data_IF_355954922145
#
_entry.id   IF_355954922145
#
_cell.length_a   1.000
_cell.length_b   1.000
_cell.length_c   1.000
_cell.angle_alpha   90.00
_cell.angle_beta   90.00
_cell.angle_gamma   90.00
#
_symmetry.space_group_name_H-M   'P 1'
#
loop_
_entity.id
_entity.type
_entity.pdbx_description
1 polymer ?
#
# COMPACT_ATOMS: atom_id res chain seq x y z
N UNK A 1 24.96 15.76 -38.17
CA UNK A 1 24.00 16.15 -37.44
C UNK A 1 22.64 15.34 -37.90
N UNK A 2 22.60 13.92 -37.22
CA UNK A 2 21.31 12.75 -37.15
C UNK A 2 20.25 13.66 -36.95
N UNK A 3 19.41 13.30 -37.74
CA UNK A 3 17.96 13.59 -37.60
C UNK A 3 17.68 12.95 -36.20
N UNK A 4 17.35 13.77 -35.13
CA UNK A 4 16.52 13.18 -34.14
C UNK A 4 15.28 13.08 -34.53
N UNK A 5 14.99 11.40 -34.44
CA UNK A 5 14.02 10.45 -33.73
C UNK A 5 12.75 11.81 -33.59
N UNK A 6 11.43 11.83 -34.15
CA UNK A 6 10.38 12.44 -33.88
C UNK A 6 10.29 11.89 -32.06
N UNK A 7 9.53 12.60 -31.51
CA UNK A 7 9.04 12.40 -30.08
C UNK A 7 8.50 11.09 -29.67
N UNK A 8 7.62 11.04 -31.20
CA UNK A 8 6.70 9.41 -31.00
C UNK A 8 7.39 8.12 -31.13
N UNK A 9 8.29 8.30 -31.97
CA UNK A 9 10.10 7.28 -32.69
C UNK A 9 10.41 6.90 -31.09
N UNK A 10 11.21 8.02 -30.46
CA UNK A 10 11.75 8.26 -29.60
C UNK A 10 11.30 7.20 -28.00
N UNK A 11 9.80 7.81 -28.18
CA UNK A 11 8.56 6.98 -26.86
C UNK A 11 8.69 5.48 -27.16
N UNK A 12 8.42 5.13 -28.72
CA UNK A 12 8.48 3.45 -29.15
C UNK A 12 9.78 2.86 -28.59
N UNK A 13 10.58 3.55 -28.77
CA UNK A 13 11.94 2.89 -28.24
C UNK A 13 12.19 3.31 -26.97
N UNK A 14 11.89 4.27 -26.31
CA UNK A 14 11.80 3.95 -24.67
C UNK A 14 11.29 2.89 -23.84
N UNK A 15 9.87 2.41 -24.42
CA UNK A 15 9.04 1.26 -24.51
C UNK A 15 9.14 0.30 -24.96
N UNK A 16 10.22 -0.04 -25.73
CA UNK A 16 11.23 -1.09 -25.84
C UNK A 16 12.19 -1.48 -24.86
N UNK A 17 13.37 -0.56 -24.69
CA UNK A 17 14.10 -0.25 -24.05
C UNK A 17 13.75 -0.87 -23.08
N UNK A 18 12.39 -0.42 -22.41
CA UNK A 18 11.99 -0.68 -20.63
C UNK A 18 11.44 -2.24 -20.79
N UNK A 19 10.75 -2.70 -21.66
CA UNK A 19 10.32 -3.87 -21.70
C UNK A 19 11.15 -5.03 -22.02
N UNK A 20 12.23 -4.50 -22.11
CA UNK A 20 13.54 -5.53 -22.56
C UNK A 20 14.51 -5.42 -20.85
N UNK A 21 13.65 -4.51 -19.56
CA UNK A 21 14.31 -5.26 -18.45
C UNK A 21 13.34 -5.55 -17.45
N UNK A 22 12.37 -5.71 -18.14
CA UNK A 22 10.87 -5.70 -17.87
C UNK A 22 11.47 -7.33 -16.85
N UNK A 23 11.22 -7.20 -15.45
CA UNK A 23 11.55 -8.14 -14.58
C UNK A 23 10.90 -8.02 -12.99
N UNK A 24 11.05 -9.24 -12.21
CA UNK A 24 10.60 -9.84 -10.68
C UNK A 24 9.66 -10.65 -10.39
N UNK A 25 10.23 -11.05 -9.40
CA UNK A 25 9.64 -12.96 -9.18
C UNK A 25 8.95 -12.57 -7.90
N UNK A 26 7.29 -12.87 -7.87
CA UNK A 26 6.78 -12.93 -6.74
C UNK A 26 7.08 -13.96 -5.68
N UNK A 27 8.11 -15.21 -5.88
CA UNK A 27 8.67 -16.04 -4.50
C UNK A 27 9.71 -14.64 -3.72
N UNK A 28 9.48 -13.15 -4.08
CA UNK A 28 10.93 -12.74 -3.11
C UNK A 28 9.46 -11.96 -2.67
N UNK A 29 8.21 -11.79 -2.47
CA UNK A 29 7.44 -11.25 -1.53
C UNK A 29 7.79 -11.30 0.14
N UNK A 30 8.17 -12.63 0.62
CA UNK A 30 8.53 -12.30 2.00
C UNK A 30 9.62 -12.01 2.26
N UNK A 31 10.59 -11.19 1.47
CA UNK A 31 11.73 -11.09 1.42
C UNK A 31 12.24 -9.14 1.54
N UNK A 32 13.05 -8.51 1.94
CA UNK A 32 13.11 -7.29 1.36
C UNK A 32 13.93 -7.53 -0.12
N UNK A 33 14.52 -8.42 -1.37
CA UNK A 33 14.69 -8.67 -2.06
C UNK A 33 13.30 -7.96 -3.26
N UNK A 34 11.41 -7.98 -2.36
CA UNK A 34 10.51 -8.03 -3.08
C UNK A 34 10.66 -6.31 -3.37
N UNK A 35 11.00 -5.40 -2.79
CA UNK A 35 11.72 -4.20 -3.17
C UNK A 35 12.07 -3.55 -3.90
N UNK A 36 13.06 -4.56 -4.60
CA UNK A 36 14.17 -4.50 -5.66
C UNK A 36 13.28 -3.95 -6.87
N UNK A 37 12.66 -4.76 -7.31
CA UNK A 37 11.68 -4.68 -8.76
C UNK A 37 11.36 -3.20 -8.48
N UNK A 38 10.35 -3.05 -7.24
CA UNK A 38 10.03 -1.41 -7.54
C UNK A 38 10.81 -0.50 -7.89
N UNK A 39 11.93 -0.44 -7.66
CA UNK A 39 13.39 0.80 -7.16
C UNK A 39 13.74 0.41 -8.72
N UNK A 40 14.12 -0.68 -9.17
CA UNK A 40 15.00 -1.45 -10.55
C UNK A 40 13.37 -0.65 -11.54
N UNK A 41 12.15 -0.88 -11.47
CA UNK A 41 11.23 -0.30 -12.51
C UNK A 41 11.59 0.91 -12.65
N UNK A 42 11.59 1.99 -11.57
CA UNK A 42 11.86 3.26 -12.04
C UNK A 42 13.22 3.64 -12.19
N UNK A 43 14.39 2.45 -11.92
CA UNK A 43 15.57 3.37 -12.80
C UNK A 43 15.54 2.89 -14.23
N UNK A 44 15.01 1.21 -14.49
CA UNK A 44 14.48 1.07 -15.74
C UNK A 44 14.22 2.18 -16.67
N UNK A 45 13.04 2.52 -16.09
CA UNK A 45 12.41 3.41 -16.79
C UNK A 45 12.62 4.80 -17.36
N UNK A 46 13.63 4.87 -16.36
CA UNK A 46 14.16 6.68 -16.73
C UNK A 46 15.94 6.31 -17.71
N UNK A 47 16.35 5.15 -17.10
CA UNK A 47 17.32 4.78 -18.33
C UNK A 47 16.93 4.60 -19.21
N UNK A 48 15.32 3.72 -19.89
CA UNK A 48 15.18 4.01 -20.90
C UNK A 48 14.87 5.28 -21.87
N UNK A 49 14.16 5.72 -21.37
CA UNK A 49 13.74 7.47 -21.91
C UNK A 49 15.47 8.09 -22.01
N UNK A 50 15.87 8.05 -21.16
CA UNK A 50 17.54 9.27 -21.56
C UNK A 50 18.05 8.14 -22.56
N UNK A 51 18.41 6.89 -22.40
CA UNK A 51 18.80 5.90 -24.18
C UNK A 51 17.94 6.58 -25.14
N UNK A 52 16.74 6.23 -25.32
CA UNK A 52 16.11 7.09 -26.58
C UNK A 52 16.15 8.36 -27.03
N UNK A 53 16.45 9.34 -25.90
CA UNK A 53 17.11 10.37 -26.63
C UNK A 53 18.23 11.01 -27.32
N UNK A 54 19.14 9.32 -26.56
CA UNK A 54 20.70 9.57 -27.73
C UNK A 54 20.58 8.62 -28.27
N UNK A 55 18.90 8.64 -29.28
CA UNK A 55 18.41 7.56 -30.68
C UNK A 55 19.01 6.02 -30.43
N UNK A 56 18.69 5.20 -28.94
CA UNK A 56 19.49 4.32 -28.94
C UNK A 56 18.25 3.80 -28.86
N UNK A 57 17.74 2.45 -30.19
CA UNK A 57 16.68 1.75 -30.73
C UNK A 57 16.06 1.19 -30.18
N UNK A 58 15.02 0.85 -30.12
CA UNK A 58 14.00 0.01 -29.12
C UNK A 58 13.08 -0.60 -29.68
N UNK A 59 13.23 -0.92 -31.36
CA UNK A 59 12.42 -2.10 -31.92
C UNK A 59 10.67 -1.02 -32.44
N UNK A 60 10.31 -1.37 -33.79
CA UNK A 60 9.16 -1.05 -34.23
C UNK A 60 7.70 -1.12 -33.22
N UNK A 61 7.40 -2.46 -32.56
CA UNK A 61 6.40 -2.93 -32.09
C UNK A 61 7.08 -3.77 -30.62
N UNK A 62 6.84 -2.79 -29.68
CA UNK A 62 7.98 -3.25 -28.32
C UNK A 62 6.56 -3.70 -27.36
N UNK A 63 5.36 -3.29 -27.29
CA UNK A 63 4.67 -4.10 -26.37
C UNK A 63 3.52 -5.68 -27.88
N UNK A 64 3.27 -4.73 -28.77
CA UNK A 64 2.21 -5.75 -29.50
C UNK A 64 2.69 -6.14 -30.58
N UNK A 65 3.91 -6.35 -30.88
CA UNK A 65 4.80 -7.15 -32.11
C UNK A 65 4.62 -8.69 -31.43
N UNK A 66 4.76 -9.64 -32.17
CA UNK A 66 4.95 -10.99 -32.24
C UNK A 66 5.93 -11.57 -30.99
N UNK A 67 6.69 -10.84 -30.65
CA UNK A 67 7.74 -10.92 -29.88
C UNK A 67 7.92 -9.75 -28.84
N UNK A 68 6.99 -9.09 -28.63
CA UNK A 68 6.23 -8.12 -27.93
C UNK A 68 6.44 -8.23 -26.47
N UNK A 69 6.22 -7.43 -25.51
CA UNK A 69 5.81 -7.42 -24.00
C UNK A 69 4.85 -8.21 -23.78
N UNK A 70 3.58 -8.45 -24.21
CA UNK A 70 2.36 -8.31 -23.83
C UNK A 70 2.12 -9.83 -24.41
N UNK A 71 2.89 -10.18 -25.39
CA UNK A 71 3.04 -12.11 -26.04
C UNK A 71 3.84 -12.73 -24.79
N UNK A 72 5.18 -12.17 -24.87
CA UNK A 72 6.17 -12.72 -23.99
C UNK A 72 5.41 -12.75 -22.71
N UNK A 73 5.09 -12.25 -21.81
CA UNK A 73 4.64 -12.15 -20.69
C UNK A 73 2.89 -12.91 -20.46
N UNK A 74 2.65 -12.38 -21.12
CA UNK A 74 0.81 -13.12 -21.40
C UNK A 74 0.64 -14.11 -22.29
N UNK A 75 -0.31 -15.23 -21.56
CA UNK A 75 -0.85 -16.01 -22.42
C UNK A 75 -1.80 -15.96 -23.11
N UNK A 76 -2.51 -14.81 -23.52
CA UNK A 76 -3.14 -14.52 -24.84
C UNK A 76 -3.59 -13.24 -24.64
N UNK A 77 -2.91 -12.00 -24.61
CA UNK A 77 -2.80 -10.42 -24.38
C UNK A 77 -4.29 -9.82 -24.90
N UNK A 78 -4.96 -9.26 -24.57
CA UNK A 78 -5.95 -8.82 -25.19
C UNK A 78 -5.36 -7.31 -25.08
N UNK A 79 -4.88 -6.73 -26.17
CA UNK A 79 -3.89 -5.54 -26.74
C UNK A 79 -5.23 -4.68 -26.65
N UNK A 80 -6.43 -4.25 -26.67
CA UNK A 80 -7.85 -3.16 -26.17
C UNK A 80 -7.22 -2.82 -25.13
N UNK A 81 -6.89 -3.26 -24.17
CA UNK A 81 -6.19 -2.44 -22.90
C UNK A 81 -5.32 -1.60 -22.80
N UNK A 82 -4.62 -1.59 -24.17
CA UNK A 82 -3.73 -0.68 -23.97
C UNK A 82 -4.36 0.44 -24.29
N UNK A 83 -4.92 0.89 -25.01
CA UNK A 83 -5.70 2.05 -25.66
C UNK A 83 -7.04 2.12 -25.47
N UNK A 84 -7.74 1.36 -24.67
CA UNK A 84 -9.20 1.59 -24.54
C UNK A 84 -9.40 2.95 -23.62
N UNK A 85 -10.04 3.34 -24.19
CA UNK A 85 -10.70 4.86 -22.76
C UNK A 85 -9.60 5.39 -23.12
N UNK A 86 -8.35 5.73 -23.76
CA UNK A 86 -7.02 6.56 -23.69
C UNK A 86 -7.78 8.22 -24.02
N UNK A 87 -7.52 8.97 -23.40
CA UNK A 87 -8.47 10.14 -23.14
C UNK A 87 -9.01 10.69 -22.48
N UNK A 88 -10.36 9.43 -22.21
CA UNK A 88 -11.28 9.87 -21.51
C UNK A 88 -11.35 8.92 -20.24
N UNK A 89 -10.77 7.93 -19.98
CA UNK A 89 -10.54 7.33 -18.44
C UNK A 89 -9.05 7.47 -18.09
N UNK A 90 -8.89 7.26 -16.78
CA UNK A 90 -7.54 7.46 -16.12
C UNK A 90 -7.18 6.38 -15.10
N UNK A 91 -6.52 5.42 -15.26
CA UNK A 91 -6.76 4.18 -14.20
C UNK A 91 -6.19 5.14 -12.77
N UNK A 92 -4.97 6.07 -12.98
CA UNK A 92 -4.39 6.56 -11.68
C UNK A 92 -6.01 6.98 -11.00
N UNK A 93 -6.56 7.30 -11.52
CA UNK A 93 -7.88 8.11 -11.04
C UNK A 93 -8.94 6.90 -9.90
N UNK A 94 -8.32 5.49 -10.24
CA UNK A 94 -8.98 4.11 -9.56
C UNK A 94 -8.35 3.75 -8.47
N UNK A 95 -6.91 4.78 -8.18
CA UNK A 95 -5.96 3.94 -7.28
C UNK A 95 -6.50 4.64 -5.74
N UNK A 96 -6.64 3.57 -4.71
CA UNK A 96 -7.02 3.23 -3.45
C UNK A 96 -5.40 4.15 -2.32
N UNK A 97 -5.86 4.28 -1.49
CA UNK A 97 -4.62 5.29 -0.46
C UNK A 97 -4.79 4.05 0.42
N UNK A 98 -4.12 2.99 0.87
CA UNK A 98 -3.60 2.36 2.58
C UNK A 98 -3.61 3.37 3.63
N UNK A 99 -4.73 3.12 4.61
CA UNK A 99 -4.96 4.05 5.86
C UNK A 99 -4.03 3.28 6.57
N UNK A 100 -3.46 1.44 6.31
CA UNK A 100 -2.50 1.05 7.82
C UNK A 100 -1.51 0.71 6.50
N UNK A 101 0.17 0.22 6.90
CA UNK A 101 0.63 -0.45 6.71
C UNK A 101 0.83 -1.80 6.43
N UNK A 102 -0.23 -2.33 5.88
CA UNK A 102 -0.57 -3.54 6.41
C UNK A 102 -1.32 -4.40 4.55
N UNK A 103 -1.05 -5.50 4.74
CA UNK A 103 -1.91 -5.84 3.47
C UNK A 103 -3.53 -5.77 3.55
N UNK A 104 -4.03 -5.38 2.06
CA UNK A 104 -5.35 -5.23 2.15
C UNK A 104 -6.64 -6.12 2.72
N UNK A 105 -6.48 -7.35 2.83
CA UNK A 105 -7.19 -8.44 3.57
C UNK A 105 -7.47 -7.63 5.15
N UNK A 106 -6.35 -7.31 5.58
CA UNK A 106 -6.25 -6.96 7.34
C UNK A 106 -7.07 -5.23 7.28
N UNK A 107 -7.50 -4.32 6.47
CA UNK A 107 -7.83 -3.33 6.64
C UNK A 107 -9.15 -3.59 7.17
N UNK A 108 -10.58 -3.68 6.59
CA UNK A 108 -11.14 -3.99 7.26
C UNK A 108 -11.67 -4.28 8.56
N UNK A 109 -10.56 -5.19 9.40
CA UNK A 109 -10.41 -5.39 10.20
C UNK A 109 -9.90 -4.76 11.51
N UNK A 110 -8.86 -3.72 11.11
CA UNK A 110 -8.33 -2.81 11.62
C UNK A 110 -9.64 -1.70 11.74
N UNK A 111 -10.22 -1.56 10.69
CA UNK A 111 -11.70 -0.38 10.72
C UNK A 111 -12.36 -0.96 11.83
N UNK A 112 -12.70 -2.02 11.86
CA UNK A 112 -13.94 -2.55 12.58
C UNK A 112 -13.10 -2.76 14.48
N UNK A 113 -11.79 -2.58 14.48
CA UNK A 113 -11.35 -2.79 16.06
C UNK A 113 -11.56 -1.41 16.61
N UNK A 114 -11.23 -0.30 15.81
CA UNK A 114 -10.70 1.13 16.05
C UNK A 114 -12.04 1.79 15.87
N UNK A 115 -12.90 1.48 15.25
CA UNK A 115 -14.49 1.54 15.53
C UNK A 115 -14.89 1.21 16.92
N UNK A 116 -15.07 -0.01 16.74
CA UNK A 116 -15.92 -0.40 18.33
C UNK A 116 -15.02 0.45 19.59
N UNK A 117 -13.61 -0.21 19.57
CA UNK A 117 -12.78 1.03 20.54
C UNK A 117 -13.53 2.46 20.85
N UNK A 118 -13.86 3.06 19.31
CA UNK A 118 -13.99 4.54 19.58
C UNK A 118 -15.64 4.35 20.33
N UNK A 119 -16.88 3.83 19.93
CA UNK A 119 -18.17 3.82 19.91
C UNK A 119 -18.01 3.61 20.89
N UNK A 120 -17.75 2.58 22.00
CA UNK A 120 -17.83 2.19 22.96
C UNK A 120 -16.61 2.74 24.05
N UNK A 121 -15.69 3.53 23.97
CA UNK A 121 -14.48 3.46 24.71
C UNK A 121 -14.05 1.92 25.42
N UNK A 122 -13.55 1.06 24.35
CA UNK A 122 -13.49 0.10 25.14
C UNK A 122 -12.18 -0.15 25.78
N UNK A 123 -12.24 -0.82 26.97
CA UNK A 123 -10.86 -0.91 27.79
C UNK A 123 -10.17 -2.47 27.58
N UNK A 124 -8.92 -2.36 26.55
CA UNK A 124 -8.47 -3.70 25.74
C UNK A 124 -8.61 -4.78 27.20
N UNK A 125 -7.74 -4.43 28.20
CA UNK A 125 -7.63 -5.28 29.25
C UNK A 125 -9.24 -6.04 29.55
N UNK A 126 -10.33 -5.87 29.35
CA UNK A 126 -11.78 -6.57 29.68
C UNK A 126 -12.08 -7.31 28.60
N UNK A 127 -11.43 -7.59 27.51
CA UNK A 127 -11.48 -8.02 26.13
C UNK A 127 -11.35 -9.50 26.79
N UNK A 128 -12.64 -10.41 26.57
CA UNK A 128 -12.34 -12.05 26.79
C UNK A 128 -11.68 -12.16 25.56
N UNK A 129 -12.63 -12.19 24.34
CA UNK A 129 -12.24 -12.56 23.22
C UNK A 129 -12.55 -11.47 22.11
N UNK A 130 -12.06 -12.10 20.91
CA UNK A 130 -12.06 -11.09 19.70
C UNK A 130 -12.38 -12.18 18.37
N UNK A 131 -13.56 -12.36 18.00
CA UNK A 131 -13.83 -13.56 16.26
C UNK A 131 -13.71 -12.63 15.22
N UNK A 132 -12.97 -12.71 14.48
CA UNK A 132 -12.85 -12.39 13.33
C UNK A 132 -13.39 -13.50 12.29
N UNK A 133 -14.06 -12.72 11.27
CA UNK A 133 -14.64 -13.43 10.11
C UNK A 133 -14.34 -12.68 8.66
N UNK A 134 -14.08 -13.17 8.03
CA UNK A 134 -13.16 -12.38 6.65
C UNK A 134 -12.88 -13.43 5.77
N UNK A 135 -12.67 -13.26 4.28
CA UNK A 135 -12.60 -13.92 3.18
C UNK A 135 -11.03 -14.99 3.52
N UNK A 136 -11.34 -16.26 2.89
CA UNK A 136 -10.44 -17.12 2.98
C UNK A 136 -8.78 -16.66 2.63
N UNK A 137 -8.83 -15.87 2.06
CA UNK A 137 -7.07 -15.02 1.45
C UNK A 137 -6.69 -14.52 3.19
N UNK A 138 -7.60 -13.83 3.78
CA UNK A 138 -7.23 -13.08 5.22
C UNK A 138 -6.74 -14.46 6.17
N UNK A 139 -6.92 -15.89 6.28
CA UNK A 139 -6.54 -16.78 6.65
C UNK A 139 -5.27 -17.29 6.15
N UNK A 140 -5.26 -17.58 4.63
CA UNK A 140 -3.80 -17.45 4.12
C UNK A 140 -3.31 -16.89 4.41
N UNK A 141 -3.13 -15.09 4.06
CA UNK A 141 -2.10 -14.51 3.87
C UNK A 141 -2.15 -13.38 5.22
N UNK A 142 -3.09 -14.07 6.81
CA UNK A 142 -2.41 -13.30 7.94
C UNK A 142 -2.88 -13.92 9.56
N UNK A 143 -3.05 -15.51 9.12
CA UNK A 143 -3.43 -16.01 10.44
C UNK A 143 -2.00 -16.23 11.00
N UNK A 144 -1.51 -15.33 11.79
CA UNK A 144 -0.19 -15.35 12.15
C UNK A 144 0.05 -14.87 13.71
N UNK A 145 -0.24 -15.98 14.70
CA UNK A 145 -0.57 -15.32 16.47
C UNK A 145 0.39 -14.97 16.62
N UNK A 146 1.81 -15.38 16.31
CA UNK A 146 3.17 -15.14 17.03
C UNK A 146 3.85 -14.14 16.31
N UNK A 147 3.55 -13.03 16.03
CA UNK A 147 4.83 -12.25 14.98
C UNK A 147 5.83 -12.28 15.74
N UNK A 148 7.15 -11.64 15.22
CA UNK A 148 8.16 -11.88 15.70
C UNK A 148 9.01 -10.83 15.83
N UNK A 149 8.74 -10.24 15.00
CA UNK A 149 8.75 -8.77 14.37
C UNK A 149 8.07 -8.07 14.22
N UNK A 150 7.96 -6.43 13.58
CA UNK A 150 7.16 -5.49 13.00
C UNK A 150 6.70 -5.70 11.61
N UNK A 151 7.62 -6.23 11.02
CA UNK A 151 7.19 -6.66 9.36
C UNK A 151 6.46 -8.04 9.30
N UNK A 152 6.97 -8.95 10.10
CA UNK A 152 5.96 -10.20 10.52
C UNK A 152 3.98 -9.69 11.47
N UNK A 153 4.77 -9.01 11.98
CA UNK A 153 3.12 -8.33 12.32
C UNK A 153 2.29 -7.57 12.06
N UNK A 154 2.73 -7.06 10.74
CA UNK A 154 2.32 -6.05 9.68
C UNK A 154 1.09 -7.41 8.62
N UNK A 155 1.45 -8.54 8.75
CA UNK A 155 1.01 -9.76 8.20
C UNK A 155 0.12 -10.45 9.35
N UNK A 156 0.41 -9.87 10.81
CA UNK A 156 -0.71 -10.41 11.33
C UNK A 156 -2.14 -9.85 12.01
N UNK A 157 -2.89 -10.77 11.85
CA UNK A 157 -4.63 -10.32 12.06
C UNK A 157 -4.96 -9.99 13.35
N UNK A 158 -4.30 -11.34 13.97
CA UNK A 158 -4.01 -11.12 15.65
C UNK A 158 -3.31 -9.70 16.60
N UNK A 159 -2.21 -9.31 15.64
CA UNK A 159 -1.30 -8.26 16.10
C UNK A 159 -2.58 -6.84 15.80
N UNK A 160 -2.93 -7.16 14.30
CA UNK A 160 -4.04 -6.03 13.98
C UNK A 160 -5.15 -5.81 15.04
N UNK A 161 -5.87 -7.07 15.49
CA UNK A 161 -6.84 -6.64 16.54
C UNK A 161 -6.39 -5.82 17.52
N UNK A 162 -5.09 -6.74 18.33
CA UNK A 162 -4.73 -6.25 19.36
C UNK A 162 -4.29 -4.88 19.60
N UNK A 163 -3.51 -4.79 18.78
CA UNK A 163 -2.78 -3.28 19.02
C UNK A 163 -4.02 -1.88 18.61
N UNK A 164 -4.91 -2.41 17.80
CA UNK A 164 -5.74 -1.85 17.51
C UNK A 164 -6.72 -1.37 18.27
N UNK A 165 -7.27 -2.47 19.11
CA UNK A 165 -7.73 -2.14 20.58
C UNK A 165 -7.07 -1.21 21.55
N UNK A 166 -5.33 -1.38 22.17
CA UNK A 166 -4.80 -1.13 23.13
C UNK A 166 -4.66 0.36 22.90
N UNK A 167 -3.92 0.54 21.55
CA UNK A 167 -3.82 2.02 20.99
C UNK A 167 -4.56 2.79 20.48
N UNK A 168 -5.62 2.17 20.16
CA UNK A 168 -6.39 3.00 18.70
C UNK A 168 -6.16 3.25 17.61
N UNK A 169 -4.85 3.17 17.62
CA UNK A 169 -4.34 3.09 16.22
C UNK A 169 -3.81 1.88 15.62
N UNK A 170 -2.81 2.27 14.20
CA UNK A 170 -2.79 0.99 13.58
C UNK A 170 -1.48 1.96 12.17
N UNK A 171 -0.42 2.85 13.09
CA UNK A 171 0.02 3.40 12.07
C UNK A 171 1.31 2.54 11.67
N UNK A 172 2.43 3.56 11.43
CA UNK A 172 3.87 2.49 11.46
C UNK A 172 4.23 2.28 12.53
N UNK A 173 3.86 3.08 13.77
CA UNK A 173 4.44 3.02 15.36
C UNK A 173 4.32 1.53 16.13
N UNK A 174 2.82 1.51 15.81
CA UNK A 174 2.29 0.05 16.20
C UNK A 174 2.69 -1.13 15.57
N UNK A 175 3.15 -1.05 14.39
CA UNK A 175 4.12 -2.48 13.96
C UNK A 175 5.36 -1.90 13.57
N UNK A 176 5.87 -1.64 15.24
CA UNK A 176 7.86 -1.56 15.39
C UNK A 176 7.58 -2.61 16.22
N UNK A 177 9.11 -3.15 16.76
CA UNK A 177 9.69 -4.48 17.30
C UNK A 177 8.83 -3.94 18.63
N UNK A 178 9.21 -3.15 19.18
CA UNK A 178 8.63 -2.25 20.68
C UNK A 178 6.91 -2.47 20.62
N UNK A 179 6.23 -1.99 19.66
CA UNK A 179 4.63 -2.91 19.67
C UNK A 179 4.41 -3.88 19.97
N UNK A 180 5.42 -4.74 19.05
CA UNK A 180 5.42 -6.14 19.01
C UNK A 180 5.51 -7.00 20.02
N UNK A 181 6.65 -6.83 21.15
CA UNK A 181 7.16 -6.92 22.29
C UNK A 181 6.61 -6.45 23.10
N UNK A 182 5.00 -5.67 23.12
CA UNK A 182 4.19 -5.07 24.32
C UNK A 182 3.66 -6.41 24.91
N UNK A 183 3.67 -6.58 26.14
CA UNK A 183 2.75 -7.41 26.83
C UNK A 183 1.19 -7.68 26.96
N UNK A 184 0.87 -6.50 26.82
CA UNK A 184 -0.73 -6.04 26.28
C UNK A 184 -1.03 -6.56 25.20
N UNK A 185 -0.78 -6.39 24.46
CA UNK A 185 -0.74 -6.58 23.11
C UNK A 185 -0.75 -8.05 22.67
N UNK A 186 0.89 -8.24 23.25
CA UNK A 186 0.95 -10.19 23.30
C UNK A 186 -0.24 -10.83 23.79
N UNK A 187 -0.89 -10.44 24.85
CA UNK A 187 -2.12 -11.48 25.63
C UNK A 187 -2.98 -11.12 25.12
N UNK A 188 -3.64 -10.36 24.52
CA UNK A 188 -4.41 -9.72 23.66
C UNK A 188 -4.73 -11.16 22.49
N UNK A 189 -3.44 -10.69 22.03
CA UNK A 189 -3.10 -11.56 20.48
C UNK A 189 -3.65 -13.21 20.39
N UNK A 190 -3.86 -13.54 21.61
CA UNK A 190 -4.08 -15.63 22.38
C UNK A 190 -5.52 -15.07 22.40
N UNK A 191 -6.25 -14.38 22.14
CA UNK A 191 -7.84 -14.24 22.34
C UNK A 191 -8.25 -13.74 21.37
N UNK A 192 -7.40 -13.99 20.17
CA UNK A 192 -8.07 -13.64 18.75
C UNK A 192 -8.40 -14.94 17.75
N UNK A 193 -9.68 -15.11 17.58
CA UNK A 193 -9.85 -15.89 16.47
C UNK A 193 -9.99 -15.84 15.20
N UNK A 194 -9.54 -16.66 13.85
CA UNK A 194 -10.37 -16.43 12.68
C UNK A 194 -11.16 -17.26 11.69
N UNK A 195 -12.03 -16.42 11.14
CA UNK A 195 -13.12 -17.48 10.70
C UNK A 195 -13.13 -17.41 9.57
N UNK A 196 -12.84 -18.08 8.32
CA UNK A 196 -12.74 -17.97 7.27
C UNK A 196 -14.20 -18.12 6.40
N UNK A 197 -14.62 -17.49 5.73
CA UNK A 197 -15.68 -17.08 4.83
C UNK A 197 -15.95 -16.97 3.73
N UNK A 198 -15.82 -17.95 2.25
CA UNK A 198 -16.01 -17.75 1.00
C UNK A 198 -17.06 -17.04 0.67
N UNK A 199 -18.33 -16.63 1.49
CA UNK A 199 -18.99 -15.32 1.10
C UNK A 199 -18.81 -13.95 1.25
N UNK A 200 -17.56 -13.55 1.93
CA UNK A 200 -16.90 -12.59 2.47
C UNK A 200 -15.88 -12.37 1.92
N UNK A 201 -16.64 -10.70 1.22
CA UNK A 201 -15.33 -10.16 0.26
C UNK A 201 -14.15 -9.95 0.55
N UNK A 202 -13.27 -10.05 -0.03
CA UNK A 202 -11.67 -9.40 0.40
C UNK A 202 -11.52 -8.36 1.17
N UNK A 203 -12.42 -6.94 0.34
CA UNK A 203 -12.57 -5.94 1.39
C UNK A 203 -13.06 -5.82 2.39
N UNK A 204 -13.97 -6.86 2.83
CA UNK A 204 -15.13 -6.34 4.11
C UNK A 204 -14.79 -7.75 5.12
N UNK A 205 -15.08 -7.61 6.32
CA UNK A 205 -14.69 -8.44 7.58
C UNK A 205 -16.22 -7.89 8.56
N UNK A 206 -16.25 -8.88 9.43
CA UNK A 206 -16.92 -8.86 10.45
C UNK A 206 -16.24 -8.92 11.89
N UNK A 207 -16.11 -8.09 12.91
CA UNK A 207 -15.66 -8.89 14.47
C UNK A 207 -16.74 -8.50 15.29
N UNK A 208 -16.57 -9.35 15.94
CA UNK A 208 -17.02 -9.55 17.55
C UNK A 208 -15.77 -9.98 18.23
N UNK A 209 -16.39 -8.28 19.54
CA UNK A 209 -15.85 -8.66 20.33
C UNK A 209 -16.55 -9.06 21.99
N UNK A 210 -16.37 -10.25 23.06
CA UNK A 210 -16.39 -10.45 24.09
C UNK A 210 -16.12 -9.77 24.86
N UNK A 211 -16.81 -9.47 26.22
CA UNK A 211 -16.39 -8.46 27.03
C UNK A 211 -16.24 -9.30 28.45
N UNK A 212 -15.23 -9.44 29.33
CA UNK A 212 -15.26 -10.43 30.85
C UNK A 212 -16.34 -9.95 31.18
N UNK A 213 -17.43 -9.11 31.27
CA UNK A 213 -18.51 -8.32 31.67
C UNK A 213 -19.89 -9.57 30.99
N UNK A 214 -19.27 -10.47 30.06
CA UNK A 214 -20.34 -10.62 29.31
C UNK A 214 -21.15 -10.31 27.78
N UNK A 215 -20.76 -8.94 27.92
CA UNK A 215 -21.31 -8.19 26.81
C UNK A 215 -20.64 -8.13 25.10
N UNK A 216 -21.66 -8.35 24.31
CA UNK A 216 -21.09 -8.54 22.87
C UNK A 216 -21.21 -7.48 22.27
N UNK A 217 -19.80 -6.79 21.41
CA UNK A 217 -19.70 -5.87 20.50
C UNK A 217 -19.49 -6.17 19.56
N UNK A 218 -20.32 -5.73 17.95
CA UNK A 218 -20.31 -6.27 16.82
C UNK A 218 -19.98 -5.22 15.98
N UNK A 219 -19.04 -5.24 14.92
CA UNK A 219 -18.83 -4.53 13.38
C UNK A 219 -19.09 -5.19 12.42
N UNK A 220 -19.35 -5.07 11.20
CA UNK A 220 -19.19 -5.01 10.05
C UNK A 220 -18.78 -3.76 9.16
N UNK A 221 -18.04 -4.42 8.10
CA UNK A 221 -16.88 -3.17 7.58
C UNK A 221 -17.55 -3.93 6.10
N UNK A 222 -18.12 -3.24 5.36
CA UNK A 222 -18.73 -3.64 4.00
C UNK A 222 -17.39 -2.89 2.84
N UNK A 223 -16.75 -2.01 3.20
CA UNK A 223 -15.78 -1.62 2.22
C UNK A 223 -14.97 -0.86 3.26
N UNK A 224 -13.79 -1.60 3.17
CA UNK A 224 -12.71 -0.63 3.37
C UNK A 224 -11.89 0.99 3.29
N UNK A 225 -11.79 1.31 5.15
CA UNK A 225 -11.61 2.87 4.09
C UNK A 225 -10.30 2.78 3.58
N UNK A 226 -10.20 3.77 2.46
CA UNK A 226 -9.32 4.64 1.40
C UNK A 226 -9.99 3.60 0.22
N UNK A 227 -10.43 3.03 0.08
CA UNK A 227 -11.00 1.86 -1.19
C UNK A 227 -12.04 3.45 -1.65
N UNK A 228 -12.30 3.01 -3.13
CA UNK A 228 -13.51 4.06 -3.78
C UNK A 228 -14.58 4.22 -3.17
N UNK A 229 -15.17 3.56 -2.65
CA UNK A 229 -16.44 3.54 -1.30
C UNK A 229 -16.22 4.15 -0.34
N UNK A 230 -15.35 4.20 0.08
CA UNK A 230 -14.86 4.87 1.64
C UNK A 230 -13.58 5.76 1.74
N UNK A 231 -13.20 6.76 0.60
CA UNK A 231 -12.08 7.01 0.15
C UNK A 231 -11.63 7.81 1.48
N UNK A 232 -9.66 8.07 2.03
CA UNK A 232 -9.52 8.73 3.09
C UNK A 232 -9.89 10.06 2.72
N UNK A 233 -10.37 10.93 3.46
CA UNK A 233 -10.13 12.66 3.46
C UNK A 233 -9.06 13.19 3.34
N UNK A 234 -9.32 14.86 2.90
CA UNK A 234 -7.99 15.24 2.97
C UNK A 234 -7.13 15.32 4.31
N UNK A 235 -7.60 15.66 5.18
CA UNK A 235 -7.44 15.93 6.98
C UNK A 235 -6.34 14.59 7.29
N UNK A 236 -6.93 13.60 6.78
CA UNK A 236 -6.48 12.01 7.12
C UNK A 236 -5.23 11.74 6.07
N UNK A 237 -5.27 12.04 4.96
CA UNK A 237 -3.97 11.85 4.08
C UNK A 237 -2.94 12.64 4.30
N UNK A 238 -3.04 14.24 5.41
CA UNK A 238 -2.16 15.07 6.23
C UNK A 238 -1.94 14.41 6.84
N UNK A 239 -2.69 14.13 7.72
CA UNK A 239 -2.17 13.36 9.29
C UNK A 239 -1.30 12.20 9.40
N UNK A 240 -1.71 11.45 7.91
CA UNK A 240 -0.63 10.43 7.61
C UNK A 240 0.36 10.91 6.98
N UNK A 241 0.60 11.73 5.79
CA UNK A 241 1.99 12.64 5.50
C UNK A 241 2.80 12.88 6.68
N UNK A 242 2.03 13.89 7.78
CA UNK A 242 2.88 14.17 9.42
C UNK A 242 3.40 13.47 9.46
N UNK A 243 2.41 12.34 10.14
CA UNK A 243 3.46 11.16 10.87
C UNK A 243 4.30 10.56 10.14
N UNK A 244 4.51 9.93 9.18
CA UNK A 244 5.34 9.38 8.25
C UNK A 244 6.33 10.01 7.89
N UNK A 245 6.18 11.10 7.62
CA UNK A 245 7.37 12.22 7.21
C UNK A 245 8.05 12.42 8.50
N UNK A 246 7.52 12.79 9.54
CA UNK A 246 8.10 12.93 11.07
C UNK A 246 9.16 11.78 11.56
N UNK A 247 8.80 10.49 11.02
CA UNK A 247 9.49 9.28 11.21
C UNK A 247 10.76 9.07 10.35
N UNK A 248 10.26 9.42 9.33
CA UNK A 248 11.99 9.52 8.15
C UNK A 248 12.48 10.44 8.30
N UNK A 249 12.09 11.44 8.86
CA UNK A 249 12.86 12.59 8.83
C UNK A 249 12.35 13.53 9.84
N UNK A 250 13.23 13.15 11.10
CA UNK A 250 12.92 14.35 12.19
C UNK A 250 13.56 15.36 11.99
N UNK A 251 12.20 16.63 12.10
CA UNK A 251 12.70 17.91 11.81
C UNK A 251 12.20 18.79 10.62
N UNK A 252 11.36 17.62 9.90
CA UNK A 252 11.03 18.00 8.67
C UNK A 252 9.31 18.82 8.56
N UNK A 253 9.61 19.81 7.71
CA UNK A 253 8.42 20.72 7.54
C UNK A 253 7.62 20.30 7.03
N UNK A 254 6.54 19.64 7.52
CA UNK A 254 5.47 18.09 7.12
C UNK A 254 4.04 19.32 6.29
N UNK A 255 3.94 20.54 7.30
CA UNK A 255 2.89 20.94 6.34
C UNK A 255 3.46 22.08 5.18
N UNK A 256 4.71 22.67 5.34
CA UNK A 256 5.21 23.38 4.04
C UNK A 256 4.90 22.02 2.94
N UNK A 257 5.43 21.17 3.36
CA UNK A 257 5.88 19.97 2.58
C UNK A 257 4.11 19.78 1.48
N UNK A 258 3.28 19.36 2.91
CA UNK A 258 1.60 18.95 2.59
C UNK A 258 1.67 20.47 1.17
N UNK A 259 1.39 22.37 1.45
CA UNK A 259 0.99 23.32 1.14
C UNK A 259 1.46 23.06 -0.13
N UNK A 260 2.59 22.56 -0.40
CA UNK A 260 2.86 22.72 -2.18
C UNK A 260 2.59 21.33 -2.68
N UNK A 261 2.40 20.59 -1.75
CA UNK A 261 1.71 19.25 -2.86
C UNK A 261 0.45 19.38 -3.36
N UNK A 262 -0.06 20.27 -2.50
CA UNK A 262 -1.56 20.70 -2.69
C UNK A 262 -1.54 21.37 -3.98
N UNK A 263 -0.48 22.09 -4.20
CA UNK A 263 -0.74 23.43 -5.47
C UNK A 263 0.25 22.56 -6.87
N UNK A 264 1.25 21.36 -7.01
CA UNK A 264 1.91 20.96 -7.43
C UNK A 264 1.79 21.16 -8.88
N UNK A 265 0.54 21.12 -9.75
CA UNK A 265 0.25 21.86 -10.49
C UNK A 265 0.27 23.31 -11.09
N UNK A 266 0.31 24.33 -10.18
CA UNK A 266 0.73 25.47 -10.07
C UNK A 266 1.89 25.59 -9.57
N UNK A 267 2.99 25.00 -8.95
CA UNK A 267 4.62 24.97 -9.17
C UNK A 267 5.00 25.32 -10.38
N UNK A 268 5.98 26.47 -10.46
CA UNK A 268 6.41 26.63 -11.57
C UNK A 268 7.89 25.55 -12.41
N UNK A 269 8.49 25.49 -10.92
CA UNK A 269 9.01 23.86 -10.94
C UNK A 269 8.84 22.93 -9.46
N UNK A 270 9.20 21.65 -9.71
CA UNK A 270 9.09 20.76 -9.28
C UNK A 270 10.88 20.53 -7.94
N UNK A 271 11.64 21.15 -8.54
CA UNK A 271 13.17 21.19 -7.78
C UNK A 271 12.85 21.92 -6.10
N UNK A 272 12.21 23.09 -6.04
CA UNK A 272 12.10 23.44 -4.69
C UNK A 272 11.29 22.58 -3.63
N UNK A 273 10.25 21.90 -4.26
CA UNK A 273 9.64 20.73 -3.87
C UNK A 273 10.68 19.81 -3.32
N UNK A 274 11.03 19.17 -4.15
CA UNK A 274 12.17 17.99 -4.04
C UNK A 274 13.32 18.30 -2.87
N UNK A 275 13.49 19.80 -2.43
CA UNK A 275 14.53 20.07 -1.83
C UNK A 275 13.91 20.27 -0.47
N UNK A 276 12.65 20.36 -0.40
CA UNK A 276 11.82 20.45 1.08
C UNK A 276 12.12 18.91 1.38
N UNK A 277 11.56 18.46 0.46
CA UNK A 277 11.20 16.19 0.88
C UNK A 277 12.48 15.94 0.94
N UNK A 278 14.26 16.49 0.42
CA UNK A 278 15.01 16.10 0.95
C UNK A 278 15.83 16.40 2.11
N UNK A 279 16.12 15.09 2.63
CA UNK A 279 16.44 15.15 4.20
C UNK A 279 18.20 15.75 3.69
N UNK A 280 18.11 16.90 4.28
CA UNK A 280 19.92 17.46 4.25
C UNK A 280 20.48 16.37 5.17
N UNK A 281 21.45 15.68 4.91
CA UNK A 281 22.31 15.00 5.61
C UNK A 281 23.18 15.77 6.88
N UNK A 282 22.96 16.06 8.58
CA UNK A 282 23.60 16.16 8.87
C UNK A 282 25.03 16.20 8.51
N UNK A 283 25.75 17.55 8.61
CA UNK A 283 27.03 17.18 8.44
C UNK A 283 27.70 16.62 9.75
#
# INVERSE_FOLDING_TARGET
MGSHGDGAEQMKWALGNAANQASGLVETLPDMAKNLAVGNSARAGLLAALLAQENFTGGEHPLEGQFGFCHVMGQVPDLNCLTHQLGESWELAANAYKPYPTGVVLHPVIDACLQLRAEHAVDASLIEHIAVRGNPLLGERADRPAPRNGRDASLSVQHCCAIAFCEGAAGLRQFTDAAVGRADAAALRQRVSLMRDVGVGVEEAFVEVRMQSGAVLTKHVPHLRGSLQCPMSDAELEAKFTDQAGLAAPGIDAQRCIDQLWQLESLPAVAPLIDLLTLKKAA
#
